data_IF_275915631568
#
_entry.id   IF_275915631568
#
_cell.length_a   1.000
_cell.length_b   1.000
_cell.length_c   1.000
_cell.angle_alpha   90.00
_cell.angle_beta   90.00
_cell.angle_gamma   90.00
#
_symmetry.space_group_name_H-M   'P 1'
#
loop_
_entity.id
_entity.type
_entity.pdbx_description
1 polymer ?
#
# COMPACT_ATOMS: atom_id res chain seq x y z
N UNK A 1 -37.53 -20.17 7.74
CA UNK A 1 -36.96 -18.80 7.22
C UNK A 1 -36.06 -18.77 8.53
N UNK A 2 -35.88 -18.65 9.42
CA UNK A 2 -35.00 -18.64 11.25
C UNK A 2 -33.65 -19.64 11.01
N UNK A 3 -33.78 -21.09 10.08
CA UNK A 3 -32.25 -21.62 10.48
C UNK A 3 -31.52 -21.60 9.37
N UNK A 4 -32.33 -20.75 8.22
CA UNK A 4 -31.46 -20.72 7.14
C UNK A 4 -30.91 -19.07 7.09
N UNK A 5 -31.35 -18.23 8.01
CA UNK A 5 -31.24 -16.77 8.77
C UNK A 5 -29.88 -17.01 9.56
N UNK A 6 -29.96 -18.05 10.62
CA UNK A 6 -28.83 -17.93 11.70
C UNK A 6 -27.71 -19.46 10.66
N UNK A 7 -27.39 -20.11 9.98
CA UNK A 7 -26.57 -20.41 9.06
C UNK A 7 -25.69 -19.43 8.10
N UNK A 8 -26.65 -18.29 7.51
CA UNK A 8 -26.02 -17.46 6.50
C UNK A 8 -25.11 -16.54 7.81
N UNK A 9 -25.65 -15.95 8.82
CA UNK A 9 -25.15 -14.55 9.44
C UNK A 9 -23.74 -16.05 10.30
N UNK A 10 -24.30 -17.20 11.16
CA UNK A 10 -22.84 -17.71 10.91
C UNK A 10 -21.75 -18.17 10.16
N UNK A 11 -21.74 -18.39 8.80
CA UNK A 11 -21.12 -18.31 7.78
C UNK A 11 -20.20 -16.76 7.38
N UNK A 12 -21.21 -16.08 7.19
CA UNK A 12 -20.61 -14.82 7.31
C UNK A 12 -19.72 -14.32 8.22
N UNK A 13 -19.98 -14.28 9.55
CA UNK A 13 -19.15 -14.28 10.76
C UNK A 13 -18.03 -15.28 10.34
N UNK A 14 -18.04 -16.06 10.29
CA UNK A 14 -16.31 -16.54 9.76
C UNK A 14 -15.80 -16.84 9.01
N UNK A 15 -16.67 -16.18 7.82
CA UNK A 15 -15.89 -15.18 6.82
C UNK A 15 -15.16 -14.09 6.85
N UNK A 16 -15.91 -13.25 7.86
CA UNK A 16 -15.37 -11.88 8.20
C UNK A 16 -14.34 -12.01 9.31
N UNK A 17 -14.36 -13.09 10.01
CA UNK A 17 -13.35 -13.43 11.04
C UNK A 17 -11.69 -13.94 10.67
N UNK A 18 -12.03 -15.36 9.84
CA UNK A 18 -10.72 -16.04 9.01
C UNK A 18 -9.96 -15.53 7.94
N UNK A 19 -11.03 -14.60 7.00
CA UNK A 19 -10.26 -14.18 5.87
C UNK A 19 -8.88 -13.18 6.10
N UNK A 20 -9.86 -12.36 6.86
CA UNK A 20 -8.41 -11.07 7.43
C UNK A 20 -7.38 -12.02 8.00
N UNK A 21 -7.95 -12.91 8.90
CA UNK A 21 -6.46 -13.40 9.81
C UNK A 21 -5.64 -13.75 8.59
N UNK A 22 -5.75 -14.38 7.82
CA UNK A 22 -5.21 -15.30 6.84
C UNK A 22 -4.39 -14.21 5.77
N UNK A 23 -5.46 -13.34 5.47
CA UNK A 23 -4.59 -12.22 4.62
C UNK A 23 -3.33 -11.51 5.71
N UNK A 24 -3.63 -11.29 6.66
CA UNK A 24 -2.34 -11.06 7.98
C UNK A 24 -1.23 -11.53 7.91
N UNK A 25 -1.65 -13.11 8.21
CA UNK A 25 -0.73 -13.81 8.06
C UNK A 25 0.35 -14.04 7.03
N UNK A 26 -0.48 -14.04 5.80
CA UNK A 26 0.39 -14.12 4.43
C UNK A 26 1.29 -12.81 4.33
N UNK A 27 0.75 -11.38 4.16
CA UNK A 27 1.00 -10.20 4.13
C UNK A 27 2.17 -9.96 5.25
N UNK A 28 2.41 -10.68 6.50
CA UNK A 28 3.38 -11.00 7.49
C UNK A 28 4.38 -11.68 6.98
N UNK A 29 4.20 -12.95 6.04
CA UNK A 29 5.06 -13.58 5.60
C UNK A 29 5.61 -13.12 4.48
N UNK A 30 5.35 -12.39 3.65
CA UNK A 30 5.37 -11.55 2.24
C UNK A 30 6.20 -10.43 2.45
N UNK A 31 6.02 -9.78 3.85
CA UNK A 31 7.03 -8.74 4.59
C UNK A 31 8.34 -9.25 4.97
N UNK A 32 8.64 -10.66 5.17
CA UNK A 32 9.65 -11.21 5.64
C UNK A 32 10.70 -12.06 4.13
N UNK A 33 10.01 -11.81 3.40
CA UNK A 33 10.50 -12.58 1.95
C UNK A 33 11.07 -11.70 1.17
N UNK A 34 10.32 -10.68 1.40
CA UNK A 34 10.40 -9.89 -0.01
C UNK A 34 10.47 -8.00 0.70
N UNK A 35 11.53 -7.65 0.48
CA UNK A 35 11.99 -6.02 1.13
C UNK A 35 11.86 -5.04 0.13
N UNK A 36 10.84 -5.70 -0.80
CA UNK A 36 10.23 -4.25 -1.40
C UNK A 36 8.46 -4.28 -1.69
N UNK A 37 8.13 -5.74 -0.66
CA UNK A 37 6.97 -6.03 -1.05
C UNK A 37 6.32 -4.83 0.05
N UNK A 38 5.27 -3.68 -0.46
CA UNK A 38 4.49 -3.52 0.53
C UNK A 38 2.78 -3.43 0.42
N UNK A 39 2.30 -3.40 1.52
CA UNK A 39 1.00 -4.17 1.72
C UNK A 39 -0.28 -3.04 0.88
N UNK A 40 -0.79 -3.13 0.45
CA UNK A 40 -1.96 -2.32 -0.19
C UNK A 40 -2.75 -1.95 1.10
N UNK A 41 -2.77 -0.41 1.69
CA UNK A 41 -3.14 -0.15 2.54
C UNK A 41 -4.83 -0.76 2.76
N UNK A 42 -5.59 -0.71 3.96
CA UNK A 42 -7.24 -0.99 3.48
C UNK A 42 -7.99 0.18 2.76
N UNK A 43 -7.27 1.35 3.20
CA UNK A 43 -7.45 2.54 2.62
C UNK A 43 -7.78 2.43 1.04
N UNK A 44 -6.52 1.76 0.55
CA UNK A 44 -6.68 1.51 -1.25
C UNK A 44 -8.02 0.87 -1.67
N UNK A 45 -8.73 0.00 -0.92
CA UNK A 45 -9.49 -0.87 -1.74
C UNK A 45 -10.42 -0.19 -1.40
N UNK A 46 -10.80 0.88 -0.76
CA UNK A 46 -12.11 1.47 -0.66
C UNK A 46 -12.01 2.62 -0.91
N UNK A 47 -10.58 3.28 -1.34
CA UNK A 47 -10.08 4.39 -2.55
C UNK A 47 -11.01 3.94 -4.08
N UNK A 48 -10.29 3.15 -4.31
CA UNK A 48 -11.04 1.56 -5.76
C UNK A 48 -12.30 2.27 -5.94
N UNK A 49 -12.98 1.84 -5.04
CA UNK A 49 -14.48 2.32 -5.40
C UNK A 49 -15.03 2.96 -5.59
N UNK A 50 -14.32 4.74 -5.63
CA UNK A 50 -15.06 5.86 -5.14
C UNK A 50 -13.85 6.36 -6.30
N UNK A 51 -12.26 6.01 -6.74
CA UNK A 51 -11.47 6.28 -7.91
C UNK A 51 -10.79 5.21 -8.30
N UNK A 52 -11.47 4.58 -9.38
CA UNK A 52 -11.60 3.29 -10.17
C UNK A 52 -9.82 3.32 -10.74
N UNK A 53 -9.47 4.47 -10.72
CA UNK A 53 -8.23 4.95 -11.60
C UNK A 53 -7.13 5.09 -10.62
N UNK A 54 -7.54 5.18 -9.28
CA UNK A 54 -6.00 5.29 -8.35
C UNK A 54 -4.81 4.18 -8.53
N UNK A 55 -5.58 2.97 -9.14
CA UNK A 55 -4.26 1.83 -9.13
C UNK A 55 -3.37 2.66 -10.34
N UNK A 56 -3.95 3.32 -11.85
CA UNK A 56 -3.16 3.60 -13.00
C UNK A 56 -2.52 4.58 -12.59
N UNK A 57 -2.75 5.86 -11.64
CA UNK A 57 -2.14 6.65 -11.01
C UNK A 57 -0.90 6.35 -9.93
N UNK A 58 -1.24 5.39 -9.15
CA UNK A 58 -0.39 4.71 -8.37
C UNK A 58 1.04 4.34 -9.31
N UNK A 59 0.67 3.11 -10.37
CA UNK A 59 1.55 2.47 -10.94
C UNK A 59 2.55 3.88 -11.56
N UNK A 60 1.83 5.04 -12.30
CA UNK A 60 2.19 5.88 -13.25
C UNK A 60 3.56 6.69 -12.06
N UNK A 61 3.08 6.64 -10.94
CA UNK A 61 3.68 7.74 -9.83
C UNK A 61 4.82 6.52 -9.39
N UNK A 62 5.12 5.42 -9.25
CA UNK A 62 5.53 4.22 -9.60
C UNK A 62 7.46 4.11 -10.18
N UNK A 63 6.29 4.63 -11.47
CA UNK A 63 7.19 4.51 -12.86
C UNK A 63 8.05 5.77 -12.76
N UNK A 64 7.69 7.09 -12.33
CA UNK A 64 8.15 8.44 -12.51
C UNK A 64 9.18 8.56 -10.96
N UNK A 65 9.75 7.76 -10.23
CA UNK A 65 10.47 7.90 -9.47
C UNK A 65 11.65 8.05 -10.01
N UNK A 66 12.29 9.20 -10.22
CA UNK A 66 13.16 10.15 -10.55
C UNK A 66 14.14 9.81 -9.14
N UNK A 67 15.09 8.91 -9.67
CA UNK A 67 16.81 9.31 -8.75
C UNK A 67 16.44 10.59 -8.31
N UNK A 68 16.80 10.85 -6.86
CA UNK A 68 17.32 12.00 -6.29
C UNK A 68 18.67 12.13 -6.84
N UNK A 69 18.88 13.60 -7.11
CA UNK A 69 19.79 13.85 -7.76
C UNK A 69 21.13 13.54 -6.12
N UNK A 70 22.33 12.67 -7.63
CA UNK A 70 23.46 12.23 -6.45
C UNK A 70 24.25 13.49 -5.40
N UNK A 71 24.23 12.63 -4.34
CA UNK A 71 25.01 13.88 -3.05
C UNK A 71 25.73 14.44 -4.21
N UNK A 72 25.79 15.62 -3.41
CA UNK A 72 26.73 16.93 -4.06
C UNK A 72 28.32 16.42 -3.24
N UNK A 73 29.49 16.48 -4.19
CA UNK A 73 30.49 15.70 -4.14
C UNK A 73 31.42 16.70 -2.82
N UNK A 74 32.10 15.82 -2.16
CA UNK A 74 32.87 16.48 -0.92
C UNK A 74 33.95 17.71 -1.74
N UNK A 75 33.15 18.67 -1.71
CA UNK A 75 33.69 19.55 -2.47
C UNK A 75 32.91 20.70 -2.85
N UNK A 76 31.80 20.36 -2.79
CA UNK A 76 30.78 21.35 -3.75
C UNK A 76 30.06 22.33 -2.28
N UNK A 77 31.18 23.36 -2.60
CA UNK A 77 30.62 24.68 -1.18
C UNK A 77 29.55 24.99 -2.04
N UNK A 78 28.42 25.47 -0.87
CA UNK A 78 26.90 26.04 -1.17
C UNK A 78 27.56 27.45 -2.06
N UNK A 79 27.43 27.78 -3.20
CA UNK A 79 28.02 29.69 -3.63
C UNK A 79 27.23 30.63 -2.81
N UNK A 80 27.12 30.69 -2.12
CA UNK A 80 26.56 31.98 -1.78
C UNK A 80 26.53 33.04 -2.57
N UNK A 81 25.74 33.84 -3.00
CA UNK A 81 25.35 34.84 -3.51
C UNK A 81 25.38 35.78 -2.46
N UNK A 82 26.89 36.64 -3.25
CA UNK A 82 26.76 37.83 -2.48
C UNK A 82 26.68 38.75 -3.62
N UNK A 83 25.40 39.17 -3.76
CA UNK A 83 24.47 40.34 -4.72
C UNK A 83 25.16 42.41 -3.71
N UNK A 84 25.52 42.85 -4.44
CA UNK A 84 25.71 44.26 -4.37
C UNK A 84 25.28 45.14 -4.21
#
# INVERSE_FOLDING_TARGET
MGPLIAVALGATGVVLFFVPALVKADTRRRRRTDPRYRPMGSFGVVDELFHPTAYSAFQEAEAEQELPAPAPSPGDLPRRRTGR
#
